data_IF_140158025787
#
_entry.id   IF_140158025787
#
_cell.length_a   1.000
_cell.length_b   1.000
_cell.length_c   1.000
_cell.angle_alpha   90.00
_cell.angle_beta   90.00
_cell.angle_gamma   90.00
#
_symmetry.space_group_name_H-M   'P 1'
#
loop_
_entity.id
_entity.type
_entity.pdbx_description
1 polymer ?
#
# COMPACT_ATOMS: atom_id res chain seq x y z
N UNK A 1 8.55 -16.90 -7.71
CA UNK A 1 8.86 -15.87 -8.68
C UNK A 1 9.00 -14.77 -8.46
N UNK A 2 10.01 -13.91 -9.07
CA UNK A 2 10.13 -13.03 -8.18
C UNK A 2 9.34 -11.66 -9.56
N UNK A 3 8.39 -11.10 -8.61
CA UNK A 3 7.14 -10.49 -9.75
C UNK A 3 8.00 -9.26 -10.70
N UNK A 4 7.60 -8.70 -11.67
CA UNK A 4 8.23 -7.85 -12.54
C UNK A 4 7.80 -6.53 -11.82
N UNK A 5 8.04 -5.48 -11.29
CA UNK A 5 7.14 -4.36 -11.25
C UNK A 5 6.12 -3.66 -12.45
N UNK A 6 5.13 -3.38 -11.92
CA UNK A 6 4.38 -2.09 -12.81
C UNK A 6 5.16 -0.92 -13.80
N UNK A 7 5.71 -0.72 -15.06
CA UNK A 7 5.80 -0.11 -15.41
C UNK A 7 7.44 0.64 -15.42
N UNK A 8 8.08 -0.99 -14.97
CA UNK A 8 9.74 -0.92 -14.43
C UNK A 8 10.99 -0.20 -15.88
N UNK A 9 10.64 -0.26 -16.85
CA UNK A 9 11.76 0.85 -17.62
C UNK A 9 11.62 1.57 -17.86
N UNK A 10 9.83 2.23 -18.00
CA UNK A 10 9.43 3.15 -18.50
C UNK A 10 9.70 4.32 -16.75
N UNK A 11 9.50 3.52 -15.90
CA UNK A 11 10.07 4.67 -14.52
C UNK A 11 11.42 4.81 -14.53
N UNK A 12 12.23 4.05 -14.88
CA UNK A 12 13.40 4.22 -14.57
C UNK A 12 13.96 5.12 -15.84
N UNK A 13 13.53 5.07 -16.82
CA UNK A 13 13.54 6.19 -17.61
C UNK A 13 13.48 7.13 -17.42
N UNK A 14 12.17 7.35 -17.38
CA UNK A 14 11.43 8.51 -16.50
C UNK A 14 12.66 9.23 -15.34
N UNK A 15 12.91 8.81 -14.36
CA UNK A 15 13.99 9.45 -13.43
C UNK A 15 15.38 9.64 -14.24
N UNK A 16 15.74 9.57 -15.39
CA UNK A 16 16.45 9.95 -16.26
C UNK A 16 18.01 9.49 -15.57
N UNK A 17 18.36 8.61 -14.77
CA UNK A 17 19.49 8.24 -13.65
C UNK A 17 20.71 8.62 -13.97
N UNK A 18 21.33 9.49 -13.31
CA UNK A 18 22.87 10.23 -13.31
C UNK A 18 23.51 8.78 -12.19
N UNK A 19 24.66 8.13 -13.08
CA UNK A 19 25.48 7.02 -12.00
C UNK A 19 26.15 7.75 -10.95
N UNK A 20 26.24 8.98 -10.49
CA UNK A 20 26.84 9.16 -9.32
C UNK A 20 25.41 9.94 -8.31
N UNK A 21 24.51 10.07 -8.91
CA UNK A 21 23.59 10.35 -7.88
C UNK A 21 22.95 9.89 -6.97
N UNK A 22 21.86 10.62 -5.87
CA UNK A 22 21.23 10.26 -5.49
C UNK A 22 19.64 9.87 -6.07
N UNK A 23 19.24 8.94 -5.14
CA UNK A 23 17.93 7.99 -5.79
C UNK A 23 17.31 7.63 -4.42
N UNK A 24 15.97 7.77 -4.40
CA UNK A 24 15.12 7.38 -3.42
C UNK A 24 13.34 6.50 -3.90
N UNK A 25 13.38 5.45 -3.41
CA UNK A 25 12.47 4.74 -3.46
C UNK A 25 11.57 4.61 -2.28
N UNK A 26 10.24 5.40 -2.33
CA UNK A 26 9.66 4.95 -1.41
C UNK A 26 8.27 3.95 -1.16
N UNK A 27 8.56 3.04 -1.73
CA UNK A 27 7.98 1.80 -1.84
C UNK A 27 8.38 1.10 -2.44
N UNK A 28 9.15 0.45 -1.79
CA UNK A 28 10.35 -0.46 -1.83
C UNK A 28 9.70 -2.15 -1.72
N UNK A 29 9.01 -2.52 -1.19
CA UNK A 29 8.44 -3.75 -1.52
C UNK A 29 9.22 -4.93 -1.82
N UNK A 30 9.27 -5.87 -2.72
CA UNK A 30 10.21 -6.76 -3.28
C UNK A 30 11.84 -6.37 -3.74
N UNK A 31 12.09 -4.79 -3.33
CA UNK A 31 13.16 -4.16 -4.78
C UNK A 31 13.57 -4.32 -5.92
N UNK A 32 12.12 -4.34 -6.48
CA UNK A 32 12.34 -4.45 -8.36
C UNK A 32 12.42 -2.97 -8.78
N UNK A 33 12.32 -2.32 -8.26
CA UNK A 33 12.59 -0.90 -9.38
C UNK A 33 14.08 -0.58 -8.18
N UNK A 34 14.24 -1.02 -7.21
CA UNK A 34 15.46 -0.36 -6.02
C UNK A 34 16.24 -1.19 -7.28
N UNK A 35 16.73 -2.25 -7.38
CA UNK A 35 17.38 -3.40 -8.12
C UNK A 35 17.99 -2.77 -9.83
N UNK A 36 17.35 -2.29 -10.27
CA UNK A 36 17.37 -1.66 -11.33
C UNK A 36 17.72 -0.78 -11.55
N UNK A 37 17.39 0.99 -10.33
CA UNK A 37 17.75 1.79 -10.43
C UNK A 37 19.94 1.66 -9.99
N UNK A 38 20.11 0.39 -8.52
CA UNK A 38 21.35 0.10 -8.35
C UNK A 38 22.21 -0.26 -9.62
N UNK A 39 21.65 -0.77 -10.79
CA UNK A 39 22.24 -1.00 -11.90
C UNK A 39 22.75 -0.02 -12.45
N UNK A 40 21.99 1.40 -12.64
CA UNK A 40 22.48 2.09 -13.12
C UNK A 40 23.10 3.40 -12.43
N UNK A 41 23.65 2.81 -11.50
CA UNK A 41 24.74 3.46 -10.15
C UNK A 41 26.21 3.17 -10.42
N UNK A 42 26.81 3.96 -10.55
CA UNK A 42 28.10 3.63 -10.04
C UNK A 42 28.85 3.82 -8.93
N UNK A 43 30.00 3.45 -8.15
CA UNK A 43 30.06 3.58 -6.93
C UNK A 43 29.97 4.82 -6.06
N UNK A 44 29.68 5.77 -6.60
CA UNK A 44 29.60 7.30 -5.80
C UNK A 44 27.92 7.41 -5.89
N UNK A 45 26.92 6.64 -6.37
CA UNK A 45 25.77 6.61 -6.41
C UNK A 45 25.07 6.02 -4.71
N UNK A 46 23.76 6.83 -4.86
CA UNK A 46 23.38 5.98 -3.49
C UNK A 46 21.88 5.83 -3.68
N UNK A 47 21.05 5.19 -2.87
CA UNK A 47 19.86 4.84 -3.15
C UNK A 47 19.07 4.42 -1.59
N UNK A 48 18.24 5.16 -0.96
CA UNK A 48 17.76 5.25 -0.13
C UNK A 48 16.25 4.62 -0.47
N UNK A 49 15.49 3.22 0.48
CA UNK A 49 14.31 2.68 -0.19
C UNK A 49 13.92 2.54 1.43
N UNK A 50 12.51 2.90 1.76
CA UNK A 50 11.57 3.04 2.25
C UNK A 50 10.31 2.33 2.04
N UNK A 51 9.93 1.36 2.93
CA UNK A 51 8.52 0.35 3.10
C UNK A 51 8.43 0.78 4.61
N UNK A 52 7.11 0.37 5.04
CA UNK A 52 6.67 0.47 6.23
C UNK A 52 5.98 -1.09 6.20
N UNK A 53 6.12 -1.76 5.45
CA UNK A 53 5.68 -3.29 5.87
C UNK A 53 7.03 -3.93 5.90
N UNK A 54 6.86 -5.04 7.21
CA UNK A 54 8.20 -5.92 8.19
C UNK A 54 8.17 -6.51 6.82
N UNK A 55 7.47 -7.20 6.21
CA UNK A 55 8.00 -8.25 5.13
C UNK A 55 9.16 -8.01 3.82
N UNK A 56 8.52 -6.72 3.40
CA UNK A 56 9.72 -6.00 3.05
C UNK A 56 10.90 -5.62 3.32
N UNK A 57 11.42 -5.65 4.51
CA UNK A 57 12.90 -5.92 4.78
C UNK A 57 13.30 -7.51 4.95
N UNK A 58 12.66 -8.34 4.18
CA UNK A 58 13.11 -9.64 3.86
C UNK A 58 14.12 -9.36 2.65
N UNK A 59 13.49 -8.35 1.49
CA UNK A 59 14.08 -8.25 0.34
C UNK A 59 15.14 -7.60 0.48
N UNK A 60 15.98 -6.87 1.21
CA UNK A 60 17.02 -5.63 1.83
C UNK A 60 18.13 -6.78 0.64
N UNK A 61 18.60 -5.67 -0.12
CA UNK A 61 19.86 -5.47 -0.72
C UNK A 61 20.85 -5.66 -0.34
N UNK A 62 21.80 -6.74 0.04
CA UNK A 62 23.59 -6.23 0.17
C UNK A 62 24.17 -5.60 -1.16
N UNK A 63 24.51 -4.32 -0.96
CA UNK A 63 25.09 -3.68 -1.70
C UNK A 63 25.16 -2.09 -0.87
N UNK A 64 26.46 -1.74 -0.87
CA UNK A 64 27.38 -0.98 -0.35
C UNK A 64 26.41 0.66 -0.47
N UNK A 65 25.72 0.76 -1.90
CA UNK A 65 25.28 1.70 -2.41
C UNK A 65 23.75 2.22 -1.74
N UNK A 66 23.04 1.04 -0.93
CA UNK A 66 21.85 1.29 -0.72
C UNK A 66 21.76 0.97 0.99
N UNK A 67 20.57 1.79 1.35
CA UNK A 67 20.06 1.85 2.29
C UNK A 67 18.57 1.28 2.75
N UNK A 68 18.44 0.65 3.37
CA UNK A 68 16.93 0.36 3.56
C UNK A 68 16.43 0.91 5.01
N UNK A 69 15.53 1.57 4.87
CA UNK A 69 15.01 2.49 5.93
C UNK A 69 13.33 2.29 6.17
N UNK A 70 12.83 1.10 7.04
CA UNK A 70 11.79 0.76 8.03
C UNK A 70 10.37 1.83 8.49
N UNK A 71 10.47 2.77 7.30
CA UNK A 71 9.58 3.66 7.79
C UNK A 71 8.70 3.97 6.71
N UNK A 72 7.29 4.92 7.20
CA UNK A 72 6.35 5.17 6.48
C UNK A 72 7.61 6.35 6.08
N UNK A 73 7.05 6.29 4.41
CA UNK A 73 7.69 7.69 3.87
C UNK A 73 7.51 9.14 3.93
N UNK A 74 6.02 9.04 4.69
CA UNK A 74 5.74 11.07 5.28
C UNK A 74 7.81 11.44 5.99
N UNK A 75 7.86 10.30 6.30
CA UNK A 75 9.13 10.72 7.22
C UNK A 75 10.46 10.94 6.57
N UNK A 76 10.36 10.84 5.08
CA UNK A 76 11.36 11.10 4.17
C UNK A 76 12.45 11.86 4.08
N UNK A 77 11.77 13.23 4.40
CA UNK A 77 12.57 14.50 4.91
C UNK A 77 13.41 14.23 5.46
N UNK A 78 12.97 14.02 6.79
CA UNK A 78 13.80 14.11 8.39
C UNK A 78 15.16 12.78 8.00
N UNK A 79 14.58 11.43 7.48
CA UNK A 79 15.54 11.04 6.90
C UNK A 79 16.73 11.47 5.69
N UNK A 80 15.94 11.63 5.00
CA UNK A 80 16.97 12.21 4.09
C UNK A 80 17.94 13.39 4.74
N UNK A 81 17.91 14.72 5.60
CA UNK A 81 18.48 15.24 6.18
C UNK A 81 19.46 14.39 6.54
N UNK A 82 19.82 13.61 7.46
CA UNK A 82 20.71 12.68 8.18
C UNK A 82 21.38 12.41 7.49
N UNK A 83 20.89 11.24 6.28
CA UNK A 83 21.68 10.58 5.42
C UNK A 83 22.01 11.06 4.36
N UNK A 84 21.89 12.44 3.65
CA UNK A 84 22.42 12.69 2.64
C UNK A 84 22.11 14.42 2.64
N UNK A 85 22.05 15.45 3.51
CA UNK A 85 21.53 16.54 3.33
C UNK A 85 20.59 16.92 2.72
N UNK A 86 19.57 16.03 2.87
CA UNK A 86 17.97 16.63 2.35
C UNK A 86 18.60 16.56 0.88
N UNK A 87 19.39 16.56 0.09
CA UNK A 87 19.35 16.76 -1.44
C UNK A 87 18.79 15.23 -2.24
N UNK A 88 18.28 15.15 -3.19
CA UNK A 88 18.44 14.16 -4.03
C UNK A 88 18.32 14.24 -5.48
N UNK A 89 18.00 13.41 -6.17
CA UNK A 89 18.28 13.53 -7.76
C UNK A 89 17.04 12.98 -8.34
N UNK A 90 15.92 12.16 -7.81
CA UNK A 90 15.05 11.48 -7.86
C UNK A 90 14.19 10.69 -7.07
N UNK A 91 13.32 10.63 -6.75
CA UNK A 91 12.37 9.79 -6.13
C UNK A 91 11.54 9.27 -6.94
N UNK A 92 11.26 8.04 -6.82
CA UNK A 92 10.49 6.87 -7.43
C UNK A 92 9.41 6.41 -5.86
N UNK A 93 7.87 6.79 -6.71
CA UNK A 93 6.76 6.21 -6.16
C UNK A 93 6.18 5.25 -6.90
N UNK A 94 5.91 3.96 -6.47
CA UNK A 94 4.88 2.93 -6.80
C UNK A 94 3.59 2.91 -5.83
N UNK A 95 2.86 3.78 -5.90
CA UNK A 95 1.83 3.50 -4.61
C UNK A 95 0.76 2.93 -5.04
N UNK A 96 0.39 1.68 -3.98
CA UNK A 96 -0.55 1.35 -3.98
C UNK A 96 -0.11 -0.06 -2.82
N UNK A 97 -0.75 -1.05 -3.09
CA UNK A 97 -0.47 -2.70 -2.66
C UNK A 97 0.07 -3.49 -3.22
N UNK A 98 1.19 -4.00 -2.90
CA UNK A 98 1.99 -5.01 -3.33
C UNK A 98 1.33 -6.09 -4.12
N UNK A 99 1.46 -7.23 -5.17
CA UNK A 99 0.83 -8.14 -5.18
C UNK A 99 1.38 -9.56 -4.23
N UNK A 100 2.15 -9.34 -3.29
CA UNK A 100 2.64 -10.00 -2.21
C UNK A 100 1.07 -9.70 -0.92
N UNK A 101 0.74 -8.48 -0.72
CA UNK A 101 0.03 -8.15 0.25
C UNK A 101 -1.68 -8.62 -0.84
N UNK A 102 -1.80 -8.71 -1.80
CA UNK A 102 -3.12 -9.08 -2.46
C UNK A 102 -2.93 -10.46 -2.49
N UNK A 103 -2.15 -11.45 -2.74
CA UNK A 103 -1.99 -13.10 -2.73
C UNK A 103 -1.46 -13.32 -1.26
N UNK A 104 -1.44 -12.49 -0.02
CA UNK A 104 -1.45 -12.88 1.43
C UNK A 104 -3.06 -12.92 1.91
N UNK A 105 -3.55 -13.93 2.06
CA UNK A 105 -5.02 -13.58 2.93
C UNK A 105 -5.25 -12.98 4.31
N UNK A 106 -3.98 -13.31 5.08
CA UNK A 106 -3.71 -12.89 6.25
C UNK A 106 -3.86 -11.20 6.48
N UNK A 107 -3.44 -10.46 5.66
CA UNK A 107 -3.13 -9.20 4.92
C UNK A 107 -4.47 -8.55 4.51
N UNK A 108 -5.72 -9.16 4.90
CA UNK A 108 -6.72 -8.57 4.43
C UNK A 108 -7.26 -7.76 2.86
N UNK A 109 -6.14 -7.25 2.26
CA UNK A 109 -6.32 -6.61 1.27
C UNK A 109 -7.28 -7.31 -0.02
N UNK A 110 -7.27 -8.33 -0.43
CA UNK A 110 -7.77 -9.24 -1.04
C UNK A 110 -9.38 -9.25 -1.18
N UNK A 111 -9.53 -8.89 -2.11
CA UNK A 111 -10.89 -9.48 -2.64
C UNK A 111 -11.41 -10.90 -2.84
N UNK A 112 -10.10 -12.04 -3.26
CA UNK A 112 -10.48 -12.97 -3.74
C UNK A 112 -10.37 -13.98 -2.87
N UNK A 113 -9.91 -13.43 -1.65
CA UNK A 113 -9.46 -14.76 -0.75
C UNK A 113 -10.24 -14.15 0.65
N UNK A 114 -10.83 -15.00 1.67
CA UNK A 114 -11.02 -14.63 2.63
C UNK A 114 -9.93 -14.65 3.94
N UNK A 115 -9.51 -13.61 4.19
CA UNK A 115 -8.83 -13.34 5.28
C UNK A 115 -9.70 -12.10 6.60
N UNK A 116 -8.60 -12.41 7.73
CA UNK A 116 -9.21 -11.19 8.43
C UNK A 116 -8.92 -9.66 8.22
N UNK A 117 -9.89 -8.96 8.31
CA UNK A 117 -10.20 -7.48 7.66
C UNK A 117 -8.81 -6.40 8.69
N UNK A 118 -7.84 -7.02 8.36
CA UNK A 118 -6.84 -6.23 8.54
C UNK A 118 -6.32 -4.99 7.87
N UNK A 119 -5.85 -4.89 6.59
CA UNK A 119 -5.83 -3.94 5.58
C UNK A 119 -4.41 -3.03 6.13
N UNK A 120 -3.28 -3.44 7.10
CA UNK A 120 -2.69 -2.33 7.95
C UNK A 120 -1.33 -2.73 6.91
N UNK A 121 -0.68 -1.87 6.07
CA UNK A 121 0.82 -1.88 5.52
C UNK A 121 1.53 -1.85 6.74
N UNK A 122 1.73 -0.78 8.11
CA UNK A 122 2.14 -1.58 9.03
C UNK A 122 1.68 -2.40 9.99
N UNK A 123 2.04 -3.13 10.54
CA UNK A 123 1.25 -4.23 11.49
C UNK A 123 1.47 -3.81 12.94
N UNK A 124 2.50 -2.79 12.99
CA UNK A 124 2.42 -1.98 14.65
C UNK A 124 1.44 -0.91 14.73
N UNK A 125 0.53 -0.81 13.37
CA UNK A 125 -0.41 0.39 13.35
C UNK A 125 -1.86 -0.26 14.38
N UNK A 126 -1.79 0.78 15.48
CA UNK A 126 -2.62 0.51 16.32
C UNK A 126 -4.30 -0.04 15.91
N UNK A 127 -4.87 0.90 14.11
CA UNK A 127 -6.16 0.49 14.20
C UNK A 127 -6.13 -0.21 12.48
N UNK A 128 -6.70 -1.43 12.84
CA UNK A 128 -7.06 -2.19 11.44
C UNK A 128 -8.50 -2.09 10.63
N UNK A 129 -8.26 -2.11 9.29
CA UNK A 129 -10.09 -2.13 8.80
C UNK A 129 -10.85 -2.82 9.72
N UNK A 130 -11.02 -3.78 10.41
CA UNK A 130 -12.11 -4.30 11.12
C UNK A 130 -12.41 -3.16 12.15
N UNK A 131 -11.07 -2.78 12.83
CA UNK A 131 -11.65 -1.40 13.82
C UNK A 131 -12.56 -0.52 13.54
N UNK A 132 -12.09 0.00 12.08
CA UNK A 132 -12.46 1.00 11.49
C UNK A 132 -14.59 0.60 11.09
N UNK A 133 -14.60 -0.43 10.52
CA UNK A 133 -16.05 -1.02 9.87
C UNK A 133 -16.25 -1.25 11.09
N UNK A 134 -15.95 -2.00 12.32
CA UNK A 134 -16.57 -1.89 14.00
C UNK A 134 -17.26 -0.60 14.87
N UNK A 135 -16.34 0.35 14.34
CA UNK A 135 -16.15 1.51 15.81
C UNK A 135 -16.50 2.52 15.14
N UNK A 136 -16.23 3.32 13.83
CA UNK A 136 -16.26 4.57 12.73
C UNK A 136 -18.29 4.42 13.11
N UNK A 137 -18.73 6.06 12.98
CA UNK A 137 -19.90 6.38 12.52
C UNK A 137 -19.88 6.22 11.36
N UNK A 138 -21.22 6.33 11.36
CA UNK A 138 -22.09 6.71 9.32
C UNK A 138 -21.55 7.33 8.86
N UNK A 139 -21.31 8.56 9.24
CA UNK A 139 -20.90 9.42 8.42
C UNK A 139 -19.24 9.51 8.30
N UNK A 140 -18.45 9.20 8.95
CA UNK A 140 -17.36 9.29 8.92
C UNK A 140 -16.93 7.57 7.88
N UNK A 141 -17.65 6.79 7.87
CA UNK A 141 -17.61 5.82 6.97
C UNK A 141 -17.77 6.09 5.75
N UNK A 142 -19.13 6.65 5.50
CA UNK A 142 -19.23 7.17 4.52
C UNK A 142 -17.88 7.99 3.42
N UNK A 143 -17.55 8.99 4.26
CA UNK A 143 -16.68 9.89 4.18
C UNK A 143 -15.02 9.46 3.33
N UNK A 144 -14.77 8.13 4.42
CA UNK A 144 -14.15 7.07 3.42
C UNK A 144 -14.42 6.65 2.52
N UNK A 145 -15.38 5.84 2.48
CA UNK A 145 -16.00 5.69 1.00
C UNK A 145 -16.14 6.25 -0.18
N UNK A 146 -16.65 7.47 0.39
CA UNK A 146 -16.28 8.46 -0.64
C UNK A 146 -15.11 9.24 -1.01
N UNK A 147 -14.23 9.25 -0.29
CA UNK A 147 -13.24 10.26 -0.67
C UNK A 147 -11.60 9.07 -1.30
N UNK A 148 -12.11 8.00 -0.98
CA UNK A 148 -10.85 6.74 -1.07
C UNK A 148 -11.54 5.83 -2.32
N UNK A 149 -12.68 5.64 -1.88
CA UNK A 149 -13.52 4.68 -2.73
C UNK A 149 -14.24 5.23 -4.46
N UNK A 150 -14.36 6.54 -3.84
CA UNK A 150 -14.85 7.16 -5.45
C UNK A 150 -16.39 7.02 -5.23
N UNK A 151 -17.36 5.98 -4.07
CA UNK A 151 -18.41 5.48 -4.10
C UNK A 151 -19.80 6.93 -4.18
N UNK A 152 -20.76 7.00 -4.70
CA UNK A 152 -21.74 8.06 -4.96
C UNK A 152 -22.47 7.16 -3.89
N UNK A 153 -22.99 6.01 -3.86
CA UNK A 153 -23.75 5.60 -2.83
C UNK A 153 -23.06 5.22 -1.40
N UNK A 154 -22.29 5.61 -0.92
CA UNK A 154 -21.20 5.73 0.28
C UNK A 154 -22.32 5.77 1.25
N UNK A 155 -22.68 6.89 1.68
CA UNK A 155 -24.00 6.87 2.56
C UNK A 155 -24.58 5.27 2.67
N UNK A 156 -25.29 5.07 1.87
CA UNK A 156 -26.22 3.54 2.19
C UNK A 156 -25.60 2.36 2.55
N UNK A 157 -24.20 2.62 1.95
CA UNK A 157 -23.17 1.47 2.11
C UNK A 157 -22.62 1.65 3.62
N UNK A 158 -22.60 2.47 4.07
CA UNK A 158 -21.80 2.99 5.62
C UNK A 158 -23.21 2.62 6.19
N UNK A 159 -24.61 2.88 5.96
CA UNK A 159 -25.66 1.98 7.27
C UNK A 159 -25.83 0.90 7.11
N UNK A 160 -25.31 0.41 6.07
CA UNK A 160 -25.59 -1.56 5.67
C UNK A 160 -24.52 -2.23 6.76
N UNK A 161 -23.09 -1.12 7.02
CA UNK A 161 -22.00 -1.83 7.68
C UNK A 161 -22.20 -1.44 8.94
N UNK A 162 -23.01 -1.11 9.32
CA UNK A 162 -23.24 -0.42 11.26
C UNK A 162 -24.76 -1.14 11.83
N UNK A 163 -25.72 -1.31 10.83
CA UNK A 163 -26.45 -2.41 10.94
C UNK A 163 -26.13 -3.81 11.16
N UNK A 164 -25.39 -4.17 10.07
CA UNK A 164 -24.68 -5.48 10.23
C UNK A 164 -24.06 -5.65 11.41
N UNK A 165 -23.00 -4.84 11.80
CA UNK A 165 -22.15 -5.19 12.69
C UNK A 165 -22.70 -4.76 14.58
N UNK A 166 -23.86 -4.35 14.38
CA UNK A 166 -24.83 -4.16 15.83
C UNK A 166 -25.59 -5.50 15.73
N UNK A 167 -25.47 -6.70 14.38
CA UNK A 167 -26.06 -7.86 14.63
C UNK A 167 -24.92 -9.06 15.03
N UNK A 168 -23.48 -8.34 14.37
CA UNK A 168 -22.40 -9.25 14.58
C UNK A 168 -21.24 -8.54 13.94
N UNK A 169 -20.00 -8.61 15.08
CA UNK A 169 -19.22 -7.81 14.45
C UNK A 169 -18.49 -8.59 12.92
N UNK A 170 -18.03 -7.57 12.21
CA UNK A 170 -17.40 -8.16 10.53
C UNK A 170 -15.80 -8.01 11.24
N UNK A 171 -15.52 -9.10 10.88
CA UNK A 171 -13.60 -9.72 11.01
C UNK A 171 -13.57 -10.13 9.71
N UNK A 172 -13.77 -10.30 9.29
CA UNK A 172 -13.37 -11.38 7.77
C UNK A 172 -13.45 -10.10 6.10
N UNK A 173 -12.95 -10.38 5.61
CA UNK A 173 -13.84 -9.84 3.85
C UNK A 173 -14.26 -10.15 3.36
N UNK A 174 -14.80 -11.59 3.49
CA UNK A 174 -16.32 -11.71 2.91
C UNK A 174 -17.46 -11.57 3.50
N UNK A 175 -17.34 -11.44 5.56
CA UNK A 175 -18.06 -10.85 6.00
C UNK A 175 -18.60 -9.75 5.39
N UNK A 176 -17.35 -8.31 5.07
CA UNK A 176 -17.81 -7.37 4.71
C UNK A 176 -18.41 -7.68 3.54
N UNK A 177 -17.89 -8.48 2.22
CA UNK A 177 -18.29 -8.62 1.03
C UNK A 177 -19.76 -9.02 1.13
N UNK A 178 -20.27 -9.65 1.96
CA UNK A 178 -21.32 -10.69 2.06
C UNK A 178 -22.55 -9.00 2.53
N UNK A 179 -21.75 -8.26 3.69
CA UNK A 179 -23.31 -7.19 4.32
C UNK A 179 -22.98 -6.33 3.06
N UNK A 180 -21.93 -5.81 1.93
CA UNK A 180 -22.07 -4.77 1.03
C UNK A 180 -22.88 -5.41 -0.25
N UNK A 181 -22.93 -6.61 -0.44
CA UNK A 181 -23.52 -7.53 -1.53
C UNK A 181 -24.65 -6.84 -2.32
N UNK A 182 -25.52 -6.41 -1.68
CA UNK A 182 -26.68 -5.73 -2.74
C UNK A 182 -26.60 -4.36 -3.25
N UNK A 183 -25.28 -3.62 -2.92
CA UNK A 183 -25.12 -2.40 -3.00
C UNK A 183 -23.99 -2.81 -4.46
N UNK A 184 -23.80 -3.85 -4.76
CA UNK A 184 -22.94 -4.45 -6.13
C UNK A 184 -24.16 -4.92 -7.18
N UNK A 185 -23.36 -3.65 -8.58
CA UNK A 185 -24.26 -3.97 -9.70
C UNK A 185 -23.97 -5.14 -10.50
N UNK A 186 -24.84 -6.04 -11.10
CA UNK A 186 -24.27 -6.78 -11.67
C UNK A 186 -23.61 -6.51 -13.30
N UNK A 187 -22.39 -7.33 -12.83
CA UNK A 187 -21.13 -7.29 -14.09
C UNK A 187 -20.59 -6.40 -13.99
N UNK A 188 -20.43 -5.38 -12.41
CA UNK A 188 -19.17 -4.74 -12.13
C UNK A 188 -19.08 -4.83 -10.30
N UNK A 189 -19.26 -6.25 -9.87
CA UNK A 189 -19.56 -6.67 -8.69
C UNK A 189 -18.18 -6.46 -7.88
N UNK A 190 -17.09 -6.50 -9.01
CA UNK A 190 -15.24 -6.74 -8.32
C UNK A 190 -14.90 -5.27 -8.35
N UNK A 191 -15.40 -4.22 -9.38
CA UNK A 191 -14.93 -3.24 -9.51
C UNK A 191 -15.25 -2.73 -8.38
N UNK A 192 -16.69 -2.47 -8.07
CA UNK A 192 -17.39 -1.67 -6.58
C UNK A 192 -16.85 -2.49 -4.76
N UNK A 193 -16.11 -3.18 -5.23
CA UNK A 193 -15.83 -4.50 -3.71
C UNK A 193 -14.19 -3.84 -3.67
N UNK A 194 -13.66 -3.74 -5.66
CA UNK A 194 -12.49 -3.01 -5.54
C UNK A 194 -12.13 -1.38 -4.73
N UNK A 195 -13.02 -0.99 -5.04
CA UNK A 195 -13.29 0.58 -4.29
C UNK A 195 -13.81 0.59 -2.98
N UNK A 196 -14.44 -0.61 -2.71
CA UNK A 196 -15.04 -0.35 -1.09
C UNK A 196 -13.39 -0.95 -0.50
N UNK A 197 -12.64 -1.82 -0.84
CA UNK A 197 -11.04 -2.20 -0.39
C UNK A 197 -10.37 -1.18 -0.58
N UNK A 198 -10.34 -0.04 -1.18
CA UNK A 198 -9.12 0.62 -1.34
C UNK A 198 -9.28 1.92 -0.18
#
# INVERSE_FOLDING_TARGET
MYHIPVLLNESINALNIKPNGTYVDVTFGGGGHSRRILECLNEDGRLYAFDQDEDAAKNVIDDGRFTFIQQNFRYMKNFLQLYCGGKVDGILADLGVSSYQFDTPEKGFSIRYNGRLDMRMNQNAAVDAASIVNTYDVASLASILSRYGELRNSMSIADAIVMSREIKPIETTDELKETVSRFLPKGSENKVLAQIFQ
#
